data_IF_145378343797
#
_entry.id   IF_145378343797
#
_cell.length_a   1.000
_cell.length_b   1.000
_cell.length_c   1.000
_cell.angle_alpha   90.00
_cell.angle_beta   90.00
_cell.angle_gamma   90.00
#
_symmetry.space_group_name_H-M   'P 1'
#
loop_
_entity.id
_entity.type
_entity.pdbx_description
1 polymer ?
#
# COMPACT_ATOMS: atom_id res chain seq x y z
N UNK A 1 13.03 9.98 29.92
CA UNK A 1 13.66 10.17 28.77
C UNK A 1 12.93 9.04 27.56
N UNK A 2 11.90 9.15 26.80
CA UNK A 2 11.33 8.36 25.60
C UNK A 2 12.39 7.88 24.89
N UNK A 3 12.93 6.27 24.91
CA UNK A 3 13.76 5.63 23.81
C UNK A 3 13.65 6.57 22.40
N UNK A 4 14.90 6.41 21.92
CA UNK A 4 14.80 7.47 20.45
C UNK A 4 13.95 6.49 19.34
N UNK A 5 13.66 5.45 19.73
CA UNK A 5 12.83 4.54 18.67
C UNK A 5 11.35 4.85 18.80
N UNK A 6 10.84 5.35 19.65
CA UNK A 6 9.94 5.43 19.90
C UNK A 6 9.32 6.87 19.77
N UNK A 7 10.37 7.94 19.58
CA UNK A 7 9.35 8.87 19.04
C UNK A 7 8.99 9.14 18.33
N UNK A 8 7.53 10.03 18.63
CA UNK A 8 6.77 9.94 17.95
C UNK A 8 6.75 10.67 16.63
N UNK A 9 5.89 10.38 15.61
CA UNK A 9 6.25 11.27 14.07
C UNK A 9 4.80 12.07 14.62
N UNK A 10 5.88 13.08 13.84
CA UNK A 10 5.21 14.64 13.69
C UNK A 10 3.27 14.29 12.60
N UNK A 11 2.38 15.54 13.00
CA UNK A 11 1.03 15.30 11.57
C UNK A 11 1.69 15.45 10.46
N UNK A 12 2.26 16.20 10.27
CA UNK A 12 3.17 16.63 8.69
C UNK A 12 4.21 15.21 8.70
N UNK A 13 4.67 14.75 9.28
CA UNK A 13 5.72 13.47 8.86
C UNK A 13 4.37 12.23 8.61
N UNK A 14 3.24 12.16 9.34
CA UNK A 14 2.54 11.24 8.69
C UNK A 14 2.11 11.68 7.23
N UNK A 15 2.15 12.70 7.23
CA UNK A 15 1.28 13.19 5.63
C UNK A 15 2.04 13.48 5.02
N UNK A 16 3.61 13.80 4.98
CA UNK A 16 4.43 13.67 3.88
C UNK A 16 4.68 11.96 3.58
N UNK A 17 4.73 11.36 4.68
CA UNK A 17 5.43 9.66 4.14
C UNK A 17 3.57 9.38 3.73
N UNK A 18 2.49 9.88 3.70
CA UNK A 18 1.29 9.17 2.51
C UNK A 18 2.01 9.35 1.38
N UNK A 19 2.14 10.74 1.48
CA UNK A 19 2.45 11.18 -0.21
C UNK A 19 3.61 10.60 -0.77
N UNK A 20 4.52 10.15 -0.06
CA UNK A 20 6.14 9.64 -0.41
C UNK A 20 5.65 8.22 -0.63
N UNK A 21 4.80 7.34 -0.03
CA UNK A 21 4.03 6.28 -0.27
C UNK A 21 3.03 6.11 -1.51
N UNK A 22 2.28 6.87 -1.50
CA UNK A 22 1.69 7.26 -3.27
C UNK A 22 3.00 7.31 -4.12
N UNK A 23 4.06 7.34 -3.78
CA UNK A 23 4.43 7.67 -5.38
C UNK A 23 4.50 6.07 -5.72
N UNK A 24 4.09 5.23 -7.37
CA UNK A 24 4.60 4.16 -7.43
C UNK A 24 5.94 3.65 -7.75
N UNK A 25 7.42 4.41 -7.62
CA UNK A 25 8.05 4.25 -7.99
C UNK A 25 9.19 4.00 -6.53
N UNK A 26 9.49 5.18 -6.30
CA UNK A 26 10.67 5.52 -5.08
C UNK A 26 9.32 5.26 -3.85
N UNK A 27 8.13 5.88 -4.00
CA UNK A 27 7.51 5.46 -2.61
C UNK A 27 7.17 3.88 -2.25
N UNK A 28 7.29 3.04 -3.21
CA UNK A 28 7.21 1.34 -3.20
C UNK A 28 8.19 0.88 -2.76
N UNK A 29 9.51 1.26 -3.18
CA UNK A 29 11.07 0.93 -2.94
C UNK A 29 11.08 1.62 -1.16
N UNK A 30 10.55 2.73 -0.73
CA UNK A 30 11.03 3.20 0.63
C UNK A 30 9.79 2.47 1.48
N UNK A 31 8.67 1.96 1.17
CA UNK A 31 7.53 1.15 1.83
C UNK A 31 8.30 0.24 2.20
N UNK A 32 9.23 -0.52 1.26
CA UNK A 32 9.25 -1.88 1.68
C UNK A 32 10.53 -2.03 2.59
N UNK A 33 11.44 -0.68 1.85
CA UNK A 33 12.57 -0.51 2.79
C UNK A 33 12.06 -0.59 4.49
N UNK A 34 11.22 0.27 4.47
CA UNK A 34 10.60 0.90 5.95
C UNK A 34 9.94 -0.31 6.89
N UNK A 35 8.90 -1.16 5.62
CA UNK A 35 8.14 -2.26 7.05
C UNK A 35 8.97 -3.50 6.70
N UNK A 36 10.31 -3.84 6.12
CA UNK A 36 11.22 -4.74 6.41
C UNK A 36 12.39 -4.60 7.47
N UNK A 37 12.85 -3.40 8.18
CA UNK A 37 13.53 -2.80 9.27
C UNK A 37 14.33 -1.86 8.79
N UNK A 38 14.57 -1.05 7.57
CA UNK A 38 15.21 0.00 7.15
C UNK A 38 15.42 1.36 8.06
N UNK A 39 14.50 1.45 9.25
CA UNK A 39 14.66 2.13 10.21
C UNK A 39 14.49 1.86 11.86
N UNK A 40 15.01 2.91 12.53
CA UNK A 40 15.19 2.82 13.79
C UNK A 40 14.28 3.41 14.48
N UNK A 41 13.48 3.43 13.92
CA UNK A 41 11.62 4.42 14.65
C UNK A 41 10.98 3.15 14.37
N UNK A 42 10.14 2.46 15.73
CA UNK A 42 8.86 2.11 15.77
C UNK A 42 7.85 2.05 14.88
N UNK A 43 7.22 3.34 15.16
CA UNK A 43 6.44 4.38 14.93
C UNK A 43 6.33 4.11 13.56
N UNK A 44 7.21 4.48 12.58
CA UNK A 44 7.93 5.02 11.24
C UNK A 44 7.82 3.40 11.15
N UNK A 45 8.44 2.51 11.58
CA UNK A 45 7.84 1.20 10.64
C UNK A 45 6.16 0.69 11.14
N UNK A 46 5.74 0.60 11.81
CA UNK A 46 4.65 -0.04 12.35
C UNK A 46 3.48 0.93 11.20
N UNK A 47 3.89 2.16 10.69
CA UNK A 47 3.02 2.49 9.85
C UNK A 47 3.39 2.48 8.57
N UNK A 48 4.41 2.36 7.84
CA UNK A 48 4.69 1.42 6.78
C UNK A 48 4.72 -0.25 6.61
N UNK A 49 4.09 -0.61 7.79
CA UNK A 49 3.81 -2.11 7.28
C UNK A 49 1.84 -2.39 7.50
N UNK A 50 1.40 -1.38 8.26
CA UNK A 50 0.13 -1.03 7.88
C UNK A 50 -0.04 -0.60 6.19
N UNK A 51 0.74 0.00 5.86
CA UNK A 51 0.24 0.82 4.51
C UNK A 51 0.45 -0.53 3.46
N UNK A 52 1.64 -1.43 3.98
CA UNK A 52 1.90 -2.40 2.89
C UNK A 52 0.97 -3.29 3.35
N UNK A 53 0.29 -3.64 4.15
CA UNK A 53 -0.41 -4.64 4.03
C UNK A 53 -1.88 -3.70 3.54
N UNK A 54 -2.34 -3.18 3.64
CA UNK A 54 -3.47 -1.91 3.12
C UNK A 54 -3.42 -2.30 1.51
N UNK A 55 -1.86 -1.90 1.08
CA UNK A 55 -1.93 -2.07 -0.21
C UNK A 55 -1.88 -3.55 -0.89
N UNK A 56 -1.41 -4.25 -0.14
CA UNK A 56 -1.25 -5.87 -0.53
C UNK A 56 -3.65 -6.04 -0.72
N UNK A 57 -4.06 -5.87 0.18
CA UNK A 57 -5.43 -5.94 0.37
C UNK A 57 -5.96 -5.48 -0.95
N UNK A 58 -5.63 -3.94 -1.49
CA UNK A 58 -6.49 -2.96 -2.49
C UNK A 58 -5.67 -3.88 -3.62
N UNK A 59 -4.48 -4.60 -3.81
CA UNK A 59 -4.34 -5.39 -5.38
C UNK A 59 -5.08 -6.58 -5.25
N UNK A 60 -5.25 -7.58 -3.83
CA UNK A 60 -6.17 -8.56 -3.49
C UNK A 60 -7.70 -8.45 -4.53
N UNK A 61 -8.39 -7.25 -3.49
CA UNK A 61 -9.76 -7.14 -4.41
C UNK A 61 -9.68 -6.22 -5.31
N UNK A 62 -8.54 -5.29 -5.99
CA UNK A 62 -8.72 -5.46 -7.28
C UNK A 62 -8.64 -6.67 -8.60
N UNK A 63 -7.95 -7.34 -7.98
CA UNK A 63 -7.13 -8.47 -9.04
C UNK A 63 -8.94 -9.62 -8.58
N UNK A 64 -9.91 -9.78 -7.42
CA UNK A 64 -10.73 -9.81 -7.49
C UNK A 64 -11.92 -9.45 -8.78
N UNK A 65 -12.34 -8.31 -8.90
CA UNK A 65 -13.49 -7.39 -9.40
C UNK A 65 -12.43 -7.70 -10.37
N UNK A 66 -11.20 -7.32 -11.18
CA UNK A 66 -11.20 -7.91 -12.30
C UNK A 66 -11.06 -9.47 -13.49
N UNK A 67 -10.84 -10.33 -12.39
CA UNK A 67 -11.91 -11.20 -12.93
C UNK A 67 -13.46 -11.29 -13.04
N UNK A 68 -14.00 -11.06 -11.68
CA UNK A 68 -15.37 -11.12 -11.68
C UNK A 68 -15.83 -10.73 -12.93
N UNK A 69 -15.54 -9.33 -12.99
CA UNK A 69 -15.70 -8.45 -14.45
C UNK A 69 -15.47 -8.67 -15.58
N UNK A 70 -14.74 -9.19 -15.90
CA UNK A 70 -13.61 -9.79 -17.31
C UNK A 70 -14.45 -10.92 -17.85
N UNK A 71 -14.81 -12.07 -16.98
CA UNK A 71 -16.13 -12.76 -17.05
C UNK A 71 -17.34 -12.36 -17.62
N UNK A 72 -17.78 -11.62 -17.09
CA UNK A 72 -18.95 -11.02 -16.97
C UNK A 72 -18.83 -10.04 -18.76
N UNK A 73 -17.61 -9.53 -18.83
CA UNK A 73 -17.18 -8.75 -20.20
C UNK A 73 -16.95 -9.68 -21.16
N UNK A 74 -16.11 -10.34 -21.57
CA UNK A 74 -16.28 -11.40 -22.02
C UNK A 74 -17.64 -12.20 -22.72
N UNK A 75 -18.25 -12.67 -21.82
CA UNK A 75 -19.52 -13.11 -21.73
C UNK A 75 -20.59 -12.37 -22.43
N UNK A 76 -20.42 -11.19 -22.08
CA UNK A 76 -21.53 -10.19 -23.13
C UNK A 76 -20.70 -10.33 -24.41
N UNK A 77 -19.49 -9.62 -24.73
CA UNK A 77 -19.39 -9.79 -25.98
C UNK A 77 -19.83 -11.12 -26.74
N UNK A 78 -19.22 -12.39 -26.17
CA UNK A 78 -19.02 -13.67 -26.45
C UNK A 78 -20.68 -13.06 -27.66
N UNK A 79 -21.51 -13.16 -26.44
CA UNK A 79 -23.28 -13.73 -27.07
C UNK A 79 -23.87 -11.93 -27.99
N UNK A 80 -22.92 -10.98 -28.20
CA UNK A 80 -23.33 -10.17 -29.06
C UNK A 80 -22.69 -10.52 -30.47
N UNK A 81 -21.51 -11.78 -30.70
CA UNK A 81 -20.59 -11.93 -32.06
C UNK A 81 -21.80 -13.05 -32.22
N UNK A 82 -23.22 -13.86 -31.76
CA UNK A 82 -23.79 -14.85 -32.11
C UNK A 82 -25.16 -14.53 -32.49
#
# INVERSE_FOLDING_TARGET
>A
MIPEEYRPISMWGYLGYQILFALPCVGLILLLVFSFGGTKNKNLKNFARSYFCVLIIAVVLVAIIMAVGGVGFLSSVSNGYY
#
